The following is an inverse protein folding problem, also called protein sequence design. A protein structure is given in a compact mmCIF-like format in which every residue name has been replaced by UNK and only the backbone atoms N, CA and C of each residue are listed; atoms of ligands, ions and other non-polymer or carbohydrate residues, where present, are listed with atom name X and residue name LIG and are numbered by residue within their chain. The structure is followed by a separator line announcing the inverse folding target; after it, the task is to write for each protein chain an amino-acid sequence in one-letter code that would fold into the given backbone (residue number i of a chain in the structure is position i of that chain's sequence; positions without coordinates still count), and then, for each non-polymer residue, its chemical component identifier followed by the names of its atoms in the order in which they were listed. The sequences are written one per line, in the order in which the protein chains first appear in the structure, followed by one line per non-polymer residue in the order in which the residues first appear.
data_IF_275129883936
#
_entry.id   IF_275129883936
#
_cell.length_a   1.000
_cell.length_b   1.000
_cell.length_c   1.000
_cell.angle_alpha   90.00
_cell.angle_beta   90.00
_cell.angle_gamma   90.00
#
_symmetry.space_group_name_H-M   'P 1'
#
loop_
_entity.id
_entity.type
_entity.pdbx_description
1 polymer ?
#
# COMPACT_ATOMS: atom_id res chain seq x y z
N UNK A 1 19.73 55.27 -21.33
CA UNK A 1 20.41 54.71 -20.40
C UNK A 1 19.55 54.00 -19.62
N UNK A 2 19.31 52.83 -19.95
CA UNK A 2 18.13 51.57 -19.94
C UNK A 2 18.68 50.44 -19.03
N UNK A 3 19.13 49.68 -17.48
CA UNK A 3 19.91 49.10 -17.00
C UNK A 3 19.20 47.87 -17.58
N UNK A 4 19.67 46.45 -17.97
CA UNK A 4 19.97 45.24 -18.05
C UNK A 4 21.08 44.58 -16.81
N UNK A 5 20.78 43.33 -16.15
CA UNK A 5 19.96 42.57 -16.16
C UNK A 5 19.50 41.48 -14.81
N UNK A 6 18.12 41.87 -14.37
CA UNK A 6 17.77 40.58 -13.80
C UNK A 6 16.39 40.36 -13.72
N UNK A 7 15.95 39.13 -14.30
CA UNK A 7 14.91 38.39 -14.77
C UNK A 7 15.24 37.10 -15.38
N UNK A 8 16.37 36.77 -14.60
CA UNK A 8 16.12 35.12 -15.04
C UNK A 8 15.19 34.51 -14.16
N UNK A 9 13.66 34.97 -14.60
CA UNK A 9 12.73 34.45 -14.07
C UNK A 9 12.87 32.83 -14.09
N UNK A 10 12.59 32.27 -12.95
CA UNK A 10 12.47 31.03 -12.33
C UNK A 10 11.45 30.64 -13.55
N UNK A 11 11.85 29.24 -14.80
CA UNK A 11 11.98 28.26 -14.89
C UNK A 11 11.44 27.48 -13.25
N UNK A 12 10.37 27.58 -12.31
CA UNK A 12 10.24 26.46 -11.92
C UNK A 12 9.19 25.82 -12.42
N UNK A 13 9.93 24.58 -13.50
CA UNK A 13 9.46 23.38 -13.89
C UNK A 13 9.20 22.68 -12.39
N UNK A 14 7.52 23.33 -12.13
CA UNK A 14 6.86 21.73 -11.05
C UNK A 14 7.45 20.41 -11.83
N UNK A 15 8.40 20.09 -11.37
CA UNK A 15 8.57 18.86 -11.61
C UNK A 15 7.55 18.05 -10.24
N UNK A 16 6.28 17.73 -10.71
CA UNK A 16 5.57 17.37 -9.69
C UNK A 16 6.36 15.49 -9.66
N UNK A 17 6.76 15.11 -8.87
CA UNK A 17 7.16 13.82 -8.91
C UNK A 17 6.19 13.68 -8.94
N UNK A 18 6.15 12.44 -9.89
CA UNK A 18 5.05 11.44 -10.26
C UNK A 18 5.08 10.23 -9.31
N UNK A 19 4.84 10.25 -8.10
CA UNK A 19 4.46 9.73 -6.68
C UNK A 19 3.35 9.03 -7.31
N UNK A 20 3.66 7.90 -8.02
CA UNK A 20 2.46 6.82 -8.40
C UNK A 20 1.98 6.78 -7.04
N UNK A 21 0.85 7.09 -7.07
CA UNK A 21 -0.38 6.96 -5.95
C UNK A 21 -1.76 6.39 -6.27
N UNK A 22 -2.06 5.46 -5.73
CA UNK A 22 -3.16 4.08 -5.91
C UNK A 22 -4.22 5.26 -6.62
N UNK A 23 -4.97 4.60 -7.89
CA UNK A 23 -5.79 4.84 -8.69
C UNK A 23 -7.26 5.80 -7.68
N UNK A 24 -7.72 6.67 -8.04
CA UNK A 24 -8.97 7.05 -7.25
C UNK A 24 -9.96 5.43 -7.28
N UNK A 25 -9.78 4.67 -8.16
CA UNK A 25 -10.76 3.44 -8.43
C UNK A 25 -9.94 2.76 -6.87
N UNK A 26 -8.64 2.02 -7.57
CA UNK A 26 -8.06 1.70 -5.81
C UNK A 26 -8.48 2.37 -4.69
N UNK A 27 -8.17 3.62 -4.51
CA UNK A 27 -8.98 4.29 -2.99
C UNK A 27 -10.30 3.65 -2.78
N UNK A 28 -11.13 4.44 -3.75
CA UNK A 28 -12.56 3.72 -3.64
C UNK A 28 -13.02 2.33 -3.21
N UNK A 29 -12.40 1.46 -3.41
CA UNK A 29 -12.38 0.22 -3.32
C UNK A 29 -11.77 -0.06 -1.60
N UNK A 30 -10.66 0.81 -1.40
CA UNK A 30 -10.12 0.26 -0.41
C UNK A 30 -10.20 1.33 0.80
N UNK A 31 -10.82 2.21 1.00
CA UNK A 31 -11.77 2.98 1.75
C UNK A 31 -12.82 1.98 2.57
N UNK A 32 -13.78 1.65 2.00
CA UNK A 32 -14.99 1.14 2.76
C UNK A 32 -14.43 0.04 3.70
N UNK A 33 -12.94 -0.57 3.01
CA UNK A 33 -12.83 -1.70 3.71
C UNK A 33 -11.67 -1.63 4.74
N UNK A 34 -11.52 -0.97 4.87
CA UNK A 34 -10.35 -0.24 5.99
C UNK A 34 -11.40 0.37 7.38
N UNK A 35 -12.23 1.24 6.58
CA UNK A 35 -13.10 1.77 7.71
C UNK A 35 -13.43 0.11 8.38
N UNK A 36 -14.49 -0.41 7.24
CA UNK A 36 -14.75 -1.89 7.87
C UNK A 36 -14.12 -2.83 8.88
N UNK A 37 -12.88 -2.85 8.79
CA UNK A 37 -11.60 -3.23 9.42
C UNK A 37 -11.24 -2.89 10.81
N UNK A 38 -11.34 -1.35 10.77
CA UNK A 38 -11.52 -0.80 12.01
C UNK A 38 -12.36 -0.74 12.64
N UNK A 39 -13.55 -0.51 12.18
CA UNK A 39 -15.22 -1.12 12.72
C UNK A 39 -15.37 -2.24 13.92
N UNK A 40 -15.06 -3.31 12.91
CA UNK A 40 -14.92 -5.04 13.19
C UNK A 40 -14.07 -5.00 14.63
N UNK A 41 -12.88 -4.32 14.33
CA UNK A 41 -11.99 -4.42 15.32
C UNK A 41 -12.10 -3.64 16.88
N UNK A 42 -12.86 -2.31 16.29
CA UNK A 42 -13.23 -1.78 17.81
C UNK A 42 -11.91 -0.46 17.26
N UNK A 43 -11.21 -0.65 16.21
CA UNK A 43 -10.12 0.93 16.13
C UNK A 43 -10.35 2.41 15.88
N UNK A 44 -10.54 3.29 16.63
CA UNK A 44 -11.30 4.75 16.70
C UNK A 44 -10.49 5.15 14.88
N UNK A 45 -11.52 5.54 14.17
CA UNK A 45 -11.45 6.03 12.73
C UNK A 45 -9.88 7.28 13.29
N UNK A 46 -10.09 7.60 13.99
CA UNK A 46 -8.63 9.11 14.68
C UNK A 46 -6.91 8.59 14.26
N UNK A 47 -7.13 7.04 14.66
CA UNK A 47 -6.25 6.14 14.27
C UNK A 47 -5.60 6.29 12.74
N UNK A 48 -6.37 7.23 11.99
CA UNK A 48 -5.89 6.84 10.58
C UNK A 48 -5.33 5.63 9.74
N UNK A 49 -5.96 4.42 10.45
CA UNK A 49 -5.19 3.15 9.68
C UNK A 49 -5.49 3.13 7.63
N UNK A 50 -6.36 4.29 7.28
CA UNK A 50 -6.10 4.53 5.92
C UNK A 50 -4.97 4.70 5.74
N UNK A 51 -5.13 6.03 5.98
CA UNK A 51 -3.89 6.66 5.40
C UNK A 51 -2.45 6.03 5.64
N UNK A 52 -2.14 5.66 6.87
CA UNK A 52 -0.95 4.77 7.26
C UNK A 52 -1.15 3.60 6.31
N UNK A 53 -2.00 2.24 6.31
CA UNK A 53 -1.43 1.54 5.60
C UNK A 53 -1.57 1.54 4.13
N UNK A 54 -2.61 2.28 3.67
CA UNK A 54 -2.68 3.03 1.98
C UNK A 54 -0.98 3.49 1.71
N UNK A 55 -0.37 3.83 2.12
CA UNK A 55 0.75 3.97 2.05
C UNK A 55 2.12 3.31 2.65
N UNK A 56 1.90 1.69 3.07
CA UNK A 56 3.05 0.99 3.34
C UNK A 56 3.54 1.61 4.83
N UNK A 57 3.25 2.91 5.47
CA UNK A 57 3.39 3.16 6.84
C UNK A 57 2.84 2.35 8.25
N UNK A 58 1.81 1.33 8.32
CA UNK A 58 1.92 0.40 8.99
C UNK A 58 3.51 -0.62 10.05
N UNK A 59 3.76 -0.61 11.35
CA UNK A 59 4.49 -1.01 11.80
C UNK A 59 4.28 -2.27 12.28
N UNK A 60 5.38 -3.29 12.75
CA UNK A 60 4.64 -4.05 13.92
C UNK A 60 4.84 -3.60 15.29
N UNK A 61 5.11 -2.11 15.83
CA UNK A 61 4.94 -1.90 17.17
C UNK A 61 3.23 -1.47 17.30
N UNK A 62 2.97 -1.38 16.09
CA UNK A 62 1.22 -0.78 16.32
C UNK A 62 0.52 -1.94 16.96
N UNK A 63 -0.43 -2.00 17.84
CA UNK A 63 -0.79 -3.05 18.58
C UNK A 63 -2.16 -3.61 17.43
N UNK A 64 -2.33 -3.01 16.69
CA UNK A 64 -3.68 -3.57 15.76
C UNK A 64 -3.22 -3.71 13.85
N UNK A 65 -1.90 -3.87 14.12
CA UNK A 65 -1.13 -3.44 13.04
C UNK A 65 -1.84 -4.75 12.13
N UNK A 66 -1.26 -5.99 12.75
CA UNK A 66 -1.30 -7.50 12.11
C UNK A 66 -2.68 -8.26 11.92
N UNK A 67 -4.23 -7.77 13.35
CA UNK A 67 -4.92 -8.12 12.78
C UNK A 67 -5.87 -7.03 11.67
N UNK A 68 -5.73 -6.19 12.06
CA UNK A 68 -6.70 -4.92 11.26
C UNK A 68 -5.91 -5.44 9.56
N UNK A 69 -4.28 -5.30 8.97
CA UNK A 69 -4.02 -5.69 7.66
C UNK A 69 -4.89 -6.91 7.28
N UNK A 70 -4.51 -8.27 8.32
CA UNK A 70 -5.37 -9.53 8.06
C UNK A 70 -6.53 -9.38 7.48
N UNK A 71 -7.06 -8.10 8.21
CA UNK A 71 -8.41 -7.96 7.88
C UNK A 71 -8.50 -7.48 6.36
N UNK A 72 -8.02 -6.38 6.35
CA UNK A 72 -7.93 -5.86 5.10
C UNK A 72 -7.63 -6.75 3.58
N UNK A 73 -6.46 -7.47 3.79
CA UNK A 73 -6.44 -8.41 3.07
C UNK A 73 -7.00 -9.65 2.65
N UNK A 74 -8.07 -10.34 3.71
CA UNK A 74 -8.85 -10.95 3.46
C UNK A 74 -10.14 -10.82 2.81
N UNK A 75 -10.35 -8.90 3.02
CA UNK A 75 -11.86 -8.78 2.45
C UNK A 75 -11.10 -7.95 1.21
N UNK A 76 -10.31 -8.20 0.23
CA UNK A 76 -9.73 -8.07 -1.00
C UNK A 76 -9.33 -8.91 -1.49
N UNK A 77 -9.39 -10.39 -0.89
CA UNK A 77 -9.12 -11.92 -1.34
C UNK A 77 -7.70 -12.05 -1.08
N UNK A 78 -6.68 -11.24 -0.47
CA UNK A 78 -5.38 -11.41 -1.41
C UNK A 78 -5.19 -12.29 -0.37
N UNK A 79 -5.63 -12.96 0.52
CA UNK A 79 -5.14 -13.64 1.44
C UNK A 79 -6.68 -14.30 1.83
N UNK A 80 -6.84 -16.01 1.73
CA UNK A 80 -7.53 -16.24 2.85
C UNK A 80 -7.53 -16.76 4.07
N UNK A 81 -8.38 -17.83 4.77
CA UNK A 81 -8.54 -18.27 6.22
C UNK A 81 -6.81 -18.67 6.47
N UNK A 82 -6.76 -19.54 5.54
CA UNK A 82 -4.97 -20.13 6.10
C UNK A 82 -4.11 -19.94 5.81
N UNK A 83 -4.27 -17.87 5.43
CA UNK A 83 -2.55 -17.00 4.83
C UNK A 83 -2.63 -17.78 3.55
N UNK A 84 -2.98 -17.96 3.31
CA UNK A 84 -2.41 -18.30 1.38
C UNK A 84 -2.38 -17.29 0.91
N UNK A 85 -1.75 -16.80 0.08
CA UNK A 85 -1.41 -15.23 -0.76
C UNK A 85 -2.40 -15.85 -1.64
N UNK A 86 -3.17 -15.26 -2.29
CA UNK A 86 -4.18 -15.52 -3.76
C UNK A 86 -2.67 -13.88 -4.67
N UNK A 87 -1.67 -14.53 -5.43
CA UNK A 87 -0.67 -13.79 -6.34
C UNK A 87 -1.70 -13.33 -7.37
N UNK A 88 -2.90 -13.95 -7.70
CA UNK A 88 -3.53 -13.46 -9.03
C UNK A 88 -3.63 -12.24 -8.47
N UNK A 89 -4.88 -12.00 -7.60
CA UNK A 89 -5.84 -10.95 -7.10
C UNK A 89 -4.92 -9.50 -6.66
N UNK A 90 -4.22 -9.90 -5.89
CA UNK A 90 -2.75 -8.97 -5.60
C UNK A 90 -2.47 -8.61 -7.50
N UNK A 91 -1.90 -9.42 -7.81
CA UNK A 91 -1.53 -8.49 -9.51
C UNK A 91 -2.38 -7.87 -10.07
N UNK A 92 -3.30 -8.61 -10.09
CA UNK A 92 -5.02 -7.46 -11.05
C UNK A 92 -5.21 -6.59 -10.39
N UNK A 93 -5.02 -6.16 -8.86
CA UNK A 93 -5.60 -4.94 -8.06
C UNK A 93 -4.68 -3.93 -8.70
N UNK A 94 -3.51 -4.43 -8.22
CA UNK A 94 -2.49 -3.29 -8.79
C UNK A 94 -1.81 -3.40 -9.98
N UNK A 95 -2.02 -3.74 -11.25
CA UNK A 95 -1.66 -3.19 -12.37
C UNK A 95 -3.01 -2.54 -13.10
N UNK A 96 -3.95 -2.24 -12.51
CA UNK A 96 -4.90 -1.64 -12.76
C UNK A 96 -4.51 -0.06 -12.74
N UNK A 97 -4.24 0.57 -13.99
CA UNK A 97 -3.88 2.13 -14.12
C UNK A 97 -1.91 2.07 -13.91
N UNK A 98 -1.53 0.87 -13.96
CA UNK A 98 -0.21 0.92 -13.61
C UNK A 98 0.70 0.00 -14.87
N UNK A 99 1.29 -0.17 -15.45
CA UNK A 99 2.40 -0.69 -15.75
C UNK A 99 3.91 -1.35 -14.84
N UNK A 100 3.74 -2.01 -14.45
CA UNK A 100 4.41 -2.80 -13.23
C UNK A 100 4.92 -4.27 -13.87
N UNK A 101 5.66 -4.36 -14.67
CA UNK A 101 6.38 -5.29 -15.00
C UNK A 101 7.18 -6.50 -14.42
N UNK A 102 7.62 -6.01 -13.25
CA UNK A 102 7.84 -6.40 -11.67
C UNK A 102 7.54 -6.88 -10.82
N UNK A 103 5.85 -6.26 -10.70
CA UNK A 103 4.80 -7.12 -9.75
C UNK A 103 4.50 -8.00 -9.58
N UNK A 104 4.78 -9.30 -10.52
CA UNK A 104 4.45 -10.23 -10.00
C UNK A 104 5.82 -11.35 -9.42
N UNK A 105 7.05 -10.65 -9.65
CA UNK A 105 8.18 -11.32 -9.20
C UNK A 105 8.30 -10.77 -7.95
N UNK A 106 7.82 -9.32 -7.38
CA UNK A 106 7.73 -8.99 -6.17
C UNK A 106 6.53 -9.93 -5.00
N UNK A 107 5.23 -10.06 -5.60
CA UNK A 107 4.63 -10.65 -5.10
C UNK A 107 5.19 -12.24 -4.56
N UNK A 108 6.00 -12.89 -5.28
CA UNK A 108 6.61 -14.53 -5.63
C UNK A 108 7.26 -14.14 -4.26
N UNK A 109 8.41 -13.09 -4.34
CA UNK A 109 9.24 -13.21 -3.29
C UNK A 109 9.01 -12.90 -1.69
N UNK A 110 7.64 -12.09 -1.75
CA UNK A 110 7.18 -11.60 -0.64
C UNK A 110 6.53 -12.80 -0.05
N UNK A 111 5.42 -13.16 -0.79
CA UNK A 111 5.22 -14.31 -0.39
C UNK A 111 5.81 -16.57 -0.23
N UNK A 112 7.31 -16.30 -0.78
CA UNK A 112 7.92 -17.04 -0.53
C UNK A 112 8.75 -16.82 1.00
N UNK A 113 8.92 -15.62 1.15
CA UNK A 113 9.80 -15.04 2.76
C UNK A 113 8.45 -14.43 3.58
N UNK A 114 7.56 -14.71 3.16
CA UNK A 114 6.59 -14.28 4.46
C UNK A 114 7.17 -15.29 5.98
N UNK A 115 6.91 -14.34 7.47
CA UNK A 115 7.12 -15.01 8.31
C UNK A 115 6.12 -14.81 9.15
N UNK A 116 6.12 -15.30 10.43
CA UNK A 116 5.54 -15.25 11.67
C UNK A 116 4.32 -16.61 12.26
N UNK A 117 4.73 -16.31 13.46
CA UNK A 117 3.64 -18.04 13.98
C UNK A 117 1.92 -17.72 13.80
N UNK A 118 1.16 -16.65 13.32
CA UNK A 118 0.23 -16.24 13.74
C UNK A 118 -0.14 -16.45 11.66
N UNK A 119 -1.34 -16.88 11.30
CA UNK A 119 -1.65 -16.46 9.82
C UNK A 119 -1.41 -14.89 9.77
N UNK A 120 -2.21 -13.82 10.74
CA UNK A 120 -2.20 -13.07 10.79
C UNK A 120 -0.48 -11.83 10.61
N UNK A 121 -0.02 -12.70 11.01
CA UNK A 121 1.63 -12.10 11.15
C UNK A 121 2.27 -12.27 9.51
N UNK A 122 2.20 -13.54 9.20
CA UNK A 122 2.72 -13.84 7.87
C UNK A 122 1.54 -12.96 6.76
N UNK A 123 0.47 -12.28 7.54
CA UNK A 123 0.10 -11.77 5.91
C UNK A 123 0.51 -10.19 5.99
N UNK A 124 0.86 -9.70 7.74
CA UNK A 124 1.84 -8.65 8.02
C UNK A 124 2.84 -8.86 6.85
N UNK A 125 3.58 -9.45 7.25
CA UNK A 125 5.37 -10.25 7.01
C UNK A 125 5.09 -9.87 5.66
N UNK A 126 4.26 -10.25 4.89
CA UNK A 126 3.68 -10.20 3.47
C UNK A 126 3.46 -8.59 2.69
N UNK A 127 2.83 -7.83 3.68
CA UNK A 127 2.71 -6.45 3.24
C UNK A 127 3.80 -5.84 3.59
N UNK A 128 4.33 -5.50 4.88
CA UNK A 128 5.44 -5.46 4.93
C UNK A 128 6.56 -5.38 3.81
N UNK A 129 6.98 -6.98 3.36
CA UNK A 129 7.41 -6.58 2.23
C UNK A 129 7.60 -6.39 0.83
N UNK A 130 6.24 -6.69 0.70
CA UNK A 130 5.46 -5.98 -0.73
C UNK A 130 5.93 -4.04 -0.95
N UNK A 131 5.32 -3.56 0.38
CA UNK A 131 5.80 -2.03 0.64
C UNK A 131 7.57 -1.55 0.05
N UNK A 132 8.22 -2.38 1.19
CA UNK A 132 10.08 -2.28 1.39
C UNK A 132 10.25 -2.48 -0.11
N UNK A 133 9.95 -3.37 -0.74
CA UNK A 133 10.46 -3.43 -2.19
C UNK A 133 10.83 -1.99 -2.80
N UNK A 134 9.92 -0.93 -3.15
CA UNK A 134 9.95 0.27 -3.36
C UNK A 134 10.40 0.05 -5.09
N UNK A 135 10.20 -1.07 -5.52
CA UNK A 135 10.89 -1.62 -7.45
C UNK A 135 9.46 -1.31 -7.88
N UNK A 136 8.09 -1.14 -7.58
CA UNK A 136 7.26 -0.46 -8.10
C UNK A 136 6.24 0.74 -7.00
N UNK A 137 5.71 1.54 -7.74
CA UNK A 137 5.19 2.65 -7.47
C UNK A 137 4.29 2.56 -7.47
N UNK A 138 3.36 2.37 -6.83
CA UNK A 138 1.11 2.56 -7.10
C UNK A 138 0.59 3.92 -6.72
#
# INVERSE_FOLDING_TARGET
MLNIPILVGMILAVVAPSLASHTQAQERVLHPIYDKCSEDLGIPLKERYFERGFLGGLTADDPNAFPFMFCVMLRLDFVNCTGTINQKAVVDFFTDGHDITSLPGVVDECDKNKSGKTVAERSFSFYRCFFDQKKFIV
#
